data_IF_528136753010
#
_entry.id   IF_528136753010
#
_cell.length_a   1.000
_cell.length_b   1.000
_cell.length_c   1.000
_cell.angle_alpha   90.00
_cell.angle_beta   90.00
_cell.angle_gamma   90.00
#
_symmetry.space_group_name_H-M   'P 1'
#
loop_
_entity.id
_entity.type
_entity.pdbx_description
1 polymer ?
#
# COMPACT_ATOMS: atom_id res chain seq x y z
N UNK A 1 -30.69 96.47 -23.78
CA UNK A 1 -31.48 95.51 -24.71
C UNK A 1 -30.83 94.25 -24.93
N UNK A 2 -32.05 93.43 -24.60
CA UNK A 2 -32.07 92.20 -25.29
C UNK A 2 -32.93 91.57 -24.76
N UNK A 3 -34.57 90.81 -25.16
CA UNK A 3 -34.96 89.74 -25.43
C UNK A 3 -35.48 89.31 -27.12
N UNK A 4 -36.26 87.98 -27.04
CA UNK A 4 -36.37 87.43 -28.34
C UNK A 4 -37.76 86.93 -27.99
N UNK A 5 -38.39 86.95 -29.24
CA UNK A 5 -39.62 86.87 -29.82
C UNK A 5 -40.69 85.68 -29.42
N UNK A 6 -42.32 85.55 -29.24
CA UNK A 6 -43.13 84.43 -29.76
C UNK A 6 -43.28 84.44 -31.29
N UNK A 7 -44.13 83.17 -31.46
CA UNK A 7 -44.97 82.87 -32.34
C UNK A 7 -45.27 81.50 -32.87
N UNK A 8 -46.39 80.87 -32.82
CA UNK A 8 -47.90 81.00 -32.42
C UNK A 8 -48.57 80.77 -33.75
N UNK A 9 -49.52 80.08 -33.95
CA UNK A 9 -50.97 79.96 -34.38
C UNK A 9 -51.27 78.45 -35.11
N UNK A 10 -52.66 78.03 -35.44
CA UNK A 10 -53.84 78.24 -35.08
C UNK A 10 -54.66 77.34 -35.65
N UNK A 11 -55.94 76.92 -35.06
CA UNK A 11 -57.43 76.83 -35.99
C UNK A 11 -58.10 75.86 -35.17
N UNK A 12 -59.36 76.44 -35.40
CA UNK A 12 -60.90 75.22 -34.48
C UNK A 12 -62.04 75.28 -35.27
N UNK A 13 -62.50 74.02 -35.47
CA UNK A 13 -63.96 74.03 -35.69
C UNK A 13 -64.43 72.47 -34.84
N UNK A 14 -65.58 72.51 -34.10
CA UNK A 14 -66.36 71.52 -33.58
C UNK A 14 -67.84 71.24 -34.17
N UNK A 15 -68.42 69.94 -34.51
CA UNK A 15 -68.65 69.12 -33.03
C UNK A 15 -68.88 67.51 -33.92
N UNK A 16 -68.47 66.71 -33.24
CA UNK A 16 -68.92 65.28 -33.55
C UNK A 16 -68.50 64.09 -32.94
N UNK A 17 -69.47 63.50 -31.81
CA UNK A 17 -69.65 61.98 -31.41
C UNK A 17 -68.61 61.57 -31.00
N UNK A 18 -68.91 60.97 -29.01
CA UNK A 18 -68.12 60.36 -28.86
C UNK A 18 -67.99 59.10 -28.99
N UNK A 19 -67.24 58.01 -29.37
CA UNK A 19 -66.82 56.58 -29.19
C UNK A 19 -65.02 56.37 -29.65
N UNK A 20 -64.82 56.17 -28.09
CA UNK A 20 -63.45 54.79 -27.66
C UNK A 20 -62.34 55.49 -28.55
N UNK A 21 -61.08 55.15 -27.69
CA UNK A 21 -59.79 55.19 -28.02
C UNK A 21 -58.44 55.63 -26.78
N UNK A 22 -59.45 54.34 -25.38
CA UNK A 22 -58.12 54.51 -24.47
C UNK A 22 -57.11 53.45 -25.05
N UNK A 23 -56.13 54.41 -25.24
CA UNK A 23 -54.42 53.86 -25.65
C UNK A 23 -53.94 52.71 -24.42
N UNK A 24 -54.22 51.23 -25.07
CA UNK A 24 -53.69 51.04 -24.14
C UNK A 24 -51.71 51.22 -24.11
N UNK A 25 -51.50 51.65 -22.88
CA UNK A 25 -50.13 51.31 -22.52
C UNK A 25 -49.68 50.15 -22.92
N UNK A 26 -48.62 49.71 -23.87
CA UNK A 26 -47.95 48.80 -23.95
C UNK A 26 -47.21 48.75 -23.30
N UNK A 27 -46.43 47.84 -21.75
CA UNK A 27 -45.52 47.99 -21.14
C UNK A 27 -44.50 47.06 -22.43
N UNK A 28 -43.33 47.67 -22.18
CA UNK A 28 -42.18 46.65 -23.03
C UNK A 28 -41.99 45.38 -22.25
N UNK A 29 -41.73 44.46 -23.07
CA UNK A 29 -41.28 42.79 -22.64
C UNK A 29 -40.12 42.52 -21.39
N UNK A 30 -40.53 41.94 -20.38
CA UNK A 30 -39.56 42.33 -19.49
C UNK A 30 -39.73 41.32 -18.41
N UNK A 31 -38.79 40.17 -17.40
CA UNK A 31 -38.67 39.71 -16.70
C UNK A 31 -39.42 40.53 -14.85
N UNK A 32 -40.34 39.96 -14.69
CA UNK A 32 -40.52 40.12 -13.75
C UNK A 32 -40.35 38.73 -12.14
N UNK A 33 -39.99 39.34 -11.16
CA UNK A 33 -39.94 38.36 -10.26
C UNK A 33 -41.16 39.10 -9.03
N UNK A 34 -42.34 37.83 -8.17
CA UNK A 34 -42.99 38.09 -7.99
C UNK A 34 -42.52 36.95 -5.81
N UNK A 35 -43.32 37.16 -5.47
CA UNK A 35 -42.94 36.51 -4.08
C UNK A 35 -43.29 34.56 -4.72
N UNK A 36 -43.83 34.17 -5.43
CA UNK A 36 -43.84 33.02 -6.35
C UNK A 36 -42.29 32.34 -7.11
N UNK A 37 -41.99 33.49 -7.70
CA UNK A 37 -40.94 33.25 -8.58
C UNK A 37 -41.07 33.97 -9.53
N UNK A 38 -39.89 33.86 -10.48
CA UNK A 38 -40.40 34.97 -12.19
C UNK A 38 -41.14 33.98 -13.18
N UNK A 39 -41.53 34.92 -13.71
CA UNK A 39 -42.43 35.44 -15.31
C UNK A 39 -42.00 36.05 -16.13
N UNK A 40 -42.42 36.04 -17.17
CA UNK A 40 -42.09 36.81 -18.25
C UNK A 40 -43.45 37.70 -19.14
N UNK A 41 -43.07 38.82 -18.89
CA UNK A 41 -44.17 40.31 -19.79
C UNK A 41 -43.56 40.04 -21.16
N UNK A 42 -44.69 39.36 -21.97
CA UNK A 42 -45.00 39.80 -23.25
C UNK A 42 -45.32 41.74 -23.45
N UNK A 43 -44.48 42.19 -24.60
CA UNK A 43 -44.28 43.70 -25.01
C UNK A 43 -46.50 44.05 -25.40
N UNK A 44 -47.27 42.93 -25.51
CA UNK A 44 -48.66 43.08 -25.43
C UNK A 44 -49.37 42.47 -23.81
N UNK A 45 -48.78 42.49 -22.93
CA UNK A 45 -48.90 42.23 -21.34
C UNK A 45 -49.70 40.99 -21.42
N UNK A 46 -49.23 39.87 -22.57
CA UNK A 46 -49.60 38.12 -21.86
C UNK A 46 -48.18 37.87 -21.48
N UNK A 47 -48.49 36.34 -21.19
CA UNK A 47 -47.56 35.63 -20.70
C UNK A 47 -47.35 34.14 -21.34
N UNK A 48 -45.74 33.62 -21.30
CA UNK A 48 -46.25 32.05 -21.45
C UNK A 48 -46.35 31.30 -20.39
N UNK A 49 -47.20 30.39 -20.01
CA UNK A 49 -47.72 29.54 -19.61
C UNK A 49 -47.80 27.92 -20.00
N UNK A 50 -47.09 26.81 -18.93
CA UNK A 50 -47.32 25.62 -19.31
C UNK A 50 -46.32 25.22 -21.03
N UNK A 51 -45.35 26.33 -21.51
CA UNK A 51 -44.98 26.12 -22.42
C UNK A 51 -43.59 26.43 -22.60
N UNK A 52 -42.71 26.56 -23.44
CA UNK A 52 -41.10 26.63 -23.53
C UNK A 52 -41.39 28.19 -24.46
N UNK A 53 -40.22 29.36 -24.22
CA UNK A 53 -40.01 30.56 -24.29
C UNK A 53 -38.74 30.85 -24.80
N UNK A 54 -38.36 31.35 -26.00
CA UNK A 54 -37.67 31.54 -26.35
C UNK A 54 -36.54 33.32 -26.05
N UNK A 55 -35.99 33.79 -25.22
CA UNK A 55 -36.06 34.84 -24.69
C UNK A 55 -34.42 35.45 -24.72
N UNK A 56 -34.01 35.98 -25.27
CA UNK A 56 -32.71 36.65 -25.17
C UNK A 56 -31.46 36.10 -25.30
N UNK A 57 -32.15 35.18 -26.59
CA UNK A 57 -31.16 33.86 -26.56
C UNK A 57 -30.79 32.78 -25.74
N UNK A 58 -31.52 32.37 -25.11
CA UNK A 58 -31.73 31.55 -24.39
C UNK A 58 -33.67 30.93 -24.98
N UNK A 59 -33.71 29.59 -24.34
CA UNK A 59 -34.74 28.66 -24.20
C UNK A 59 -35.33 28.46 -22.79
N UNK A 60 -35.91 28.97 -22.07
CA UNK A 60 -37.03 28.97 -20.32
C UNK A 60 -38.37 28.01 -20.64
N UNK A 61 -38.77 27.41 -19.80
CA UNK A 61 -39.98 26.31 -19.72
C UNK A 61 -40.68 27.10 -18.41
N UNK A 62 -41.76 27.18 -18.72
CA UNK A 62 -43.16 28.23 -17.96
C UNK A 62 -43.72 27.09 -17.22
N UNK A 63 -44.11 27.12 -15.89
CA UNK A 63 -45.40 25.89 -15.65
C UNK A 63 -46.56 26.62 -15.76
N UNK A 64 -48.22 25.71 -15.72
CA UNK A 64 -49.07 26.49 -16.63
C UNK A 64 -49.79 27.78 -15.57
N UNK A 65 -48.79 28.48 -14.80
CA UNK A 65 -49.24 29.29 -13.79
C UNK A 65 -48.80 30.63 -14.78
N UNK A 66 -47.16 30.12 -15.76
CA UNK A 66 -46.60 31.18 -16.05
C UNK A 66 -45.24 31.32 -15.10
N UNK A 67 -44.77 30.81 -14.27
CA UNK A 67 -43.98 30.63 -13.65
C UNK A 67 -42.67 30.06 -13.87
N UNK A 68 -41.25 30.37 -14.56
CA UNK A 68 -40.03 30.13 -14.76
C UNK A 68 -39.89 28.90 -14.47
N UNK A 69 -39.55 27.39 -14.86
CA UNK A 69 -38.48 26.50 -13.95
C UNK A 69 -37.63 26.20 -13.88
N UNK A 70 -36.75 26.03 -12.73
CA UNK A 70 -35.43 25.31 -12.61
C UNK A 70 -35.47 24.15 -12.30
N UNK A 71 -34.08 23.34 -12.35
CA UNK A 71 -33.23 21.86 -12.43
C UNK A 71 -34.20 21.13 -13.34
N UNK A 72 -34.08 19.77 -12.93
CA UNK A 72 -34.82 18.45 -14.04
C UNK A 72 -36.33 18.88 -14.13
N UNK A 73 -36.70 18.51 -15.40
CA UNK A 73 -38.12 19.03 -15.56
C UNK A 73 -38.38 17.73 -16.39
N UNK A 74 -39.55 16.97 -16.45
CA UNK A 74 -40.50 16.01 -17.52
C UNK A 74 -40.81 16.68 -18.16
N UNK A 75 -40.62 17.22 -19.49
CA UNK A 75 -41.61 17.43 -20.73
C UNK A 75 -41.99 16.95 -21.68
N UNK A 76 -43.68 16.76 -21.53
CA UNK A 76 -43.50 16.10 -22.67
C UNK A 76 -42.86 14.73 -23.25
N UNK A 77 -42.82 13.68 -22.43
CA UNK A 77 -42.02 12.89 -22.08
C UNK A 77 -40.59 12.57 -22.70
N UNK A 78 -40.13 13.55 -21.87
CA UNK A 78 -38.46 13.59 -22.35
C UNK A 78 -38.03 14.53 -21.21
N UNK A 79 -37.02 14.58 -20.66
CA UNK A 79 -36.08 14.62 -19.61
C UNK A 79 -35.39 16.08 -20.14
N UNK A 80 -35.51 17.41 -19.81
CA UNK A 80 -34.60 18.57 -19.51
C UNK A 80 -34.31 19.05 -18.54
N UNK A 81 -33.04 19.62 -18.72
CA UNK A 81 -32.56 20.34 -17.66
C UNK A 81 -32.24 21.98 -17.97
N UNK A 82 -32.86 22.33 -16.28
CA UNK A 82 -32.70 24.14 -16.72
C UNK A 82 -31.93 24.74 -15.73
N UNK A 83 -30.89 25.45 -15.74
CA UNK A 83 -30.32 26.09 -14.80
C UNK A 83 -30.89 26.81 -13.86
N UNK A 84 -30.16 27.03 -12.89
CA UNK A 84 -30.54 27.98 -11.68
C UNK A 84 -31.34 29.14 -12.04
N UNK A 85 -30.59 30.30 -13.13
CA UNK A 85 -31.15 31.25 -13.98
C UNK A 85 -32.14 31.01 -14.86
N UNK A 86 -32.83 29.57 -15.14
CA UNK A 86 -33.76 28.91 -15.64
C UNK A 86 -33.53 28.86 -17.50
N UNK A 87 -32.39 29.40 -17.64
CA UNK A 87 -31.84 28.41 -19.01
C UNK A 87 -31.83 27.37 -19.38
N UNK A 88 -32.11 26.35 -20.67
CA UNK A 88 -32.34 25.75 -21.26
C UNK A 88 -30.84 24.73 -21.20
N UNK A 89 -30.54 24.08 -20.47
CA UNK A 89 -29.06 23.12 -20.91
C UNK A 89 -29.27 22.36 -22.23
N UNK A 90 -27.90 22.66 -23.11
CA UNK A 90 -28.15 22.24 -25.16
C UNK A 90 -26.38 22.02 -24.86
N UNK A 91 -26.31 20.97 -25.40
CA UNK A 91 -24.85 19.86 -26.46
C UNK A 91 -23.78 20.05 -24.86
N UNK A 92 -24.54 19.61 -23.67
CA UNK A 92 -23.21 19.73 -22.59
C UNK A 92 -24.15 18.20 -21.70
N UNK A 93 -22.76 17.85 -20.69
CA UNK A 93 -22.93 17.07 -19.84
C UNK A 93 -24.01 18.16 -18.23
N UNK A 94 -24.85 17.14 -17.76
CA UNK A 94 -25.17 17.97 -16.19
C UNK A 94 -25.05 16.52 -15.80
N UNK A 95 -24.29 16.30 -14.84
CA UNK A 95 -23.86 15.03 -14.04
C UNK A 95 -23.09 14.19 -15.04
N UNK A 96 -24.36 13.16 -14.81
CA UNK A 96 -23.89 11.41 -15.59
C UNK A 96 -24.82 12.09 -16.99
N UNK A 97 -25.41 12.94 -17.06
CA UNK A 97 -26.48 12.56 -18.43
C UNK A 97 -26.14 13.80 -19.54
N UNK A 98 -26.18 13.79 -20.48
CA UNK A 98 -26.43 14.55 -22.12
C UNK A 98 -27.40 15.05 -22.33
N UNK A 99 -27.46 16.46 -22.05
CA UNK A 99 -28.57 17.32 -22.84
C UNK A 99 -28.04 17.63 -24.37
N UNK A 100 -28.69 17.16 -25.68
CA UNK A 100 -28.66 17.18 -26.54
C UNK A 100 -28.68 18.65 -27.46
N UNK A 101 -28.35 18.85 -28.68
CA UNK A 101 -28.90 20.61 -29.19
C UNK A 101 -30.08 20.71 -28.59
N UNK A 102 -31.09 19.91 -28.94
CA UNK A 102 -32.28 20.17 -28.68
C UNK A 102 -32.85 20.42 -26.74
N UNK A 103 -31.74 20.06 -26.27
CA UNK A 103 -31.60 20.24 -24.93
C UNK A 103 -32.44 18.76 -24.22
N UNK A 104 -32.94 18.10 -25.11
CA UNK A 104 -33.56 16.51 -24.76
C UNK A 104 -32.42 15.74 -23.95
N UNK A 105 -32.79 14.91 -22.61
CA UNK A 105 -31.66 13.99 -22.38
C UNK A 105 -31.19 13.06 -23.24
N UNK A 106 -30.13 12.25 -23.56
CA UNK A 106 -29.84 11.48 -24.39
C UNK A 106 -30.32 9.76 -23.53
N UNK A 107 -30.80 9.14 -24.40
CA UNK A 107 -30.83 8.10 -23.83
C UNK A 107 -30.14 6.85 -24.92
N UNK A 108 -29.81 5.66 -24.43
CA UNK A 108 -28.99 4.70 -25.72
C UNK A 108 -28.82 4.80 -26.80
N UNK A 109 -27.75 6.01 -26.38
CA UNK A 109 -26.34 6.34 -27.69
C UNK A 109 -25.20 6.34 -27.33
N UNK A 110 -24.92 6.67 -28.09
CA UNK A 110 -23.03 6.78 -28.03
C UNK A 110 -23.06 8.97 -28.02
N UNK A 111 -22.60 9.55 -27.11
CA UNK A 111 -22.37 10.32 -27.07
C UNK A 111 -20.51 11.14 -27.19
N UNK A 112 -19.41 10.68 -28.29
CA UNK A 112 -18.33 10.96 -28.51
C UNK A 112 -18.22 9.49 -27.68
N UNK A 113 -16.70 9.26 -26.89
CA UNK A 113 -16.68 7.77 -26.75
C UNK A 113 -17.66 7.08 -25.35
N UNK A 114 -18.82 7.78 -24.95
CA UNK A 114 -19.48 7.70 -23.85
C UNK A 114 -20.55 7.54 -24.13
N UNK A 115 -21.37 6.06 -23.85
CA UNK A 115 -22.30 5.11 -24.09
C UNK A 115 -23.30 5.80 -22.47
N UNK A 116 -24.41 6.70 -23.38
CA UNK A 116 -25.60 6.56 -22.26
C UNK A 116 -26.61 5.24 -22.37
N UNK A 117 -27.00 5.28 -20.80
CA UNK A 117 -28.22 3.80 -20.74
C UNK A 117 -29.23 4.00 -21.28
N UNK A 118 -30.39 3.40 -21.16
CA UNK A 118 -31.89 3.48 -21.37
C UNK A 118 -32.59 4.57 -20.21
N UNK A 119 -31.79 4.47 -19.17
CA UNK A 119 -31.98 5.89 -18.26
C UNK A 119 -31.52 7.29 -18.77
N UNK A 120 -30.33 6.90 -19.30
CA UNK A 120 -29.61 8.32 -19.96
C UNK A 120 -28.38 8.64 -19.06
N UNK A 121 -28.04 7.91 -17.98
CA UNK A 121 -27.19 7.72 -16.84
C UNK A 121 -25.71 7.08 -18.27
N UNK A 122 -24.87 8.02 -18.15
CA UNK A 122 -23.31 7.44 -18.73
C UNK A 122 -23.20 6.10 -17.91
N UNK A 123 -22.88 5.11 -18.62
CA UNK A 123 -21.97 3.71 -18.55
C UNK A 123 -20.78 3.89 -18.44
N UNK A 124 -20.11 3.70 -17.42
CA UNK A 124 -18.68 3.69 -17.40
C UNK A 124 -18.29 2.63 -18.15
N UNK A 125 -17.32 2.34 -19.16
CA UNK A 125 -16.28 1.26 -20.38
C UNK A 125 -17.45 0.35 -20.75
N UNK A 126 -18.94 0.64 -20.75
CA UNK A 126 -19.74 0.19 -21.78
C UNK A 126 -18.62 0.04 -23.18
N UNK A 127 -18.46 -1.54 -23.29
CA UNK A 127 -18.30 -2.18 -24.81
C UNK A 127 -16.57 -2.46 -24.34
N UNK A 128 -16.46 -2.20 -23.21
CA UNK A 128 -15.08 -2.86 -23.30
C UNK A 128 -15.02 -4.17 -22.07
N UNK A 129 -14.12 -4.95 -22.97
CA UNK A 129 -13.91 -6.23 -22.22
C UNK A 129 -12.50 -6.99 -22.32
N UNK A 130 -12.43 -8.05 -21.58
CA UNK A 130 -11.45 -9.10 -21.51
C UNK A 130 -11.82 -10.10 -22.63
N UNK A 131 -11.15 -10.79 -23.55
CA UNK A 131 -11.14 -11.37 -24.73
C UNK A 131 -9.85 -12.30 -24.52
N UNK A 132 -10.25 -13.69 -24.88
CA UNK A 132 -9.01 -14.70 -24.58
C UNK A 132 -9.24 -15.28 -26.10
N UNK A 133 -8.03 -15.30 -26.57
CA UNK A 133 -7.91 -16.41 -27.92
C UNK A 133 -6.97 -17.63 -27.45
N UNK A 134 -5.98 -18.21 -28.78
CA UNK A 134 -4.94 -18.93 -28.45
C UNK A 134 -3.79 -18.51 -28.37
N UNK A 135 -3.24 -16.69 -28.54
CA UNK A 135 -2.46 -16.51 -28.04
C UNK A 135 -2.58 -16.03 -26.56
N UNK A 136 -3.71 -15.39 -26.00
CA UNK A 136 -3.49 -15.47 -24.77
C UNK A 136 -4.86 -14.06 -24.36
N UNK A 137 -4.85 -13.61 -23.42
CA UNK A 137 -5.73 -12.61 -23.11
C UNK A 137 -5.60 -10.78 -23.41
N UNK A 138 -6.64 -10.49 -23.68
CA UNK A 138 -6.09 -8.96 -24.43
C UNK A 138 -7.70 -8.19 -23.65
N UNK A 139 -7.20 -7.38 -23.85
CA UNK A 139 -8.33 -5.91 -23.30
C UNK A 139 -9.02 -4.91 -24.55
N UNK A 140 -9.91 -5.21 -24.99
CA UNK A 140 -10.65 -3.76 -25.50
C UNK A 140 -10.91 -2.82 -25.04
N UNK A 141 -11.40 -2.09 -25.40
CA UNK A 141 -11.67 -0.56 -25.14
C UNK A 141 -13.02 -0.19 -25.97
N UNK A 142 -13.90 0.47 -25.18
CA UNK A 142 -15.06 0.88 -25.69
C UNK A 142 -15.16 1.37 -27.10
N UNK A 143 -14.55 1.90 -27.44
CA UNK A 143 -13.80 2.35 -28.49
C UNK A 143 -13.62 1.40 -29.99
N UNK A 144 -13.47 -0.05 -29.46
CA UNK A 144 -12.63 -0.78 -30.43
C UNK A 144 -11.29 -0.86 -30.34
N UNK A 145 -10.50 -0.24 -29.70
CA UNK A 145 -9.02 -0.17 -29.45
C UNK A 145 -8.55 -0.95 -28.68
N UNK A 146 -7.27 -1.17 -28.15
CA UNK A 146 -6.62 -2.31 -27.23
C UNK A 146 -5.51 -1.51 -26.74
N UNK A 147 -5.04 -1.64 -25.57
CA UNK A 147 -3.37 -1.12 -25.17
C UNK A 147 -2.24 -2.14 -25.61
N UNK A 148 -1.22 -2.00 -26.08
CA UNK A 148 0.03 -2.91 -26.54
C UNK A 148 1.13 -1.80 -26.12
N UNK A 149 2.33 -2.92 -25.53
CA UNK A 149 3.44 -2.02 -25.17
C UNK A 149 3.23 -1.73 -24.00
N UNK A 150 2.25 -1.92 -23.18
CA UNK A 150 1.99 -0.51 -21.91
C UNK A 150 0.79 -1.09 -20.58
N UNK A 151 1.29 -0.41 -19.76
CA UNK A 151 0.26 -0.45 -18.38
C UNK A 151 -0.82 0.12 -18.83
N UNK A 152 -1.98 -0.78 -18.45
CA UNK A 152 -3.07 -0.39 -18.24
C UNK A 152 -4.34 -0.74 -17.12
N UNK A 153 -5.39 0.08 -16.48
CA UNK A 153 -5.81 -0.17 -14.64
C UNK A 153 -6.82 -0.55 -15.35
N UNK A 154 -7.63 -1.79 -15.02
CA UNK A 154 -8.12 -2.15 -15.52
C UNK A 154 -9.19 -2.88 -13.79
N UNK A 155 -10.52 -1.93 -13.70
CA UNK A 155 -10.82 -2.38 -12.66
C UNK A 155 -10.25 -1.86 -11.40
N UNK A 156 -8.84 -1.04 -11.27
CA UNK A 156 -7.94 -0.41 -10.00
C UNK A 156 -7.69 -1.81 -9.68
N UNK A 157 -7.18 -2.65 -10.59
CA UNK A 157 -5.85 -3.41 -10.94
C UNK A 157 -5.05 -3.11 -12.27
N UNK A 158 -3.99 -3.10 -11.85
CA UNK A 158 -2.93 -2.70 -13.17
C UNK A 158 -2.40 -4.12 -13.40
N UNK A 159 -2.46 -4.51 -14.68
CA UNK A 159 -1.66 -5.01 -16.14
C UNK A 159 -1.15 -4.94 -16.85
N UNK A 160 0.34 -5.61 -17.45
CA UNK A 160 0.93 -4.77 -18.26
C UNK A 160 0.88 -5.75 -19.75
N UNK A 161 0.96 -4.96 -21.10
CA UNK A 161 0.20 -5.77 -22.31
C UNK A 161 1.40 -5.68 -23.33
N UNK A 162 2.30 -6.76 -23.74
CA UNK A 162 3.22 -7.03 -24.75
C UNK A 162 2.98 -5.50 -26.28
N UNK A 163 3.82 -6.05 -27.20
CA UNK A 163 3.61 -5.26 -28.23
C UNK A 163 2.13 -6.19 -29.32
N UNK A 164 2.03 -7.26 -28.84
CA UNK A 164 0.75 -7.61 -29.97
C UNK A 164 -0.80 -7.66 -29.04
N UNK A 165 -0.31 -6.95 -27.72
CA UNK A 165 -1.39 -6.59 -26.98
C UNK A 165 -1.82 -7.80 -25.99
N UNK A 166 -1.14 -8.99 -25.75
CA UNK A 166 -1.57 -9.85 -24.78
C UNK A 166 -0.98 -9.34 -23.73
N UNK A 167 -1.64 -9.46 -22.54
CA UNK A 167 -1.97 -9.64 -21.01
C UNK A 167 -0.39 -10.74 -20.80
N UNK A 168 0.56 -9.72 -19.63
CA UNK A 168 1.67 -10.54 -19.66
C UNK A 168 1.75 -10.91 -18.20
N UNK A 169 2.10 -12.22 -17.67
CA UNK A 169 2.38 -12.41 -16.46
C UNK A 169 3.78 -13.02 -16.16
N UNK A 170 3.78 -13.00 -14.57
CA UNK A 170 5.25 -13.55 -14.12
C UNK A 170 6.35 -12.11 -14.08
N UNK A 171 7.60 -12.75 -14.02
CA UNK A 171 8.77 -11.36 -13.73
C UNK A 171 8.91 -10.61 -15.36
N UNK A 172 8.92 -9.20 -15.16
CA UNK A 172 9.00 -8.34 -16.16
C UNK A 172 10.20 -7.16 -16.13
N UNK A 173 11.02 -7.31 -17.26
CA UNK A 173 11.71 -6.12 -16.98
C UNK A 173 10.62 -5.01 -18.26
N UNK A 174 10.63 -3.41 -17.55
CA UNK A 174 10.06 -2.86 -18.15
C UNK A 174 10.56 -1.61 -17.61
N UNK A 175 10.97 -0.58 -18.22
CA UNK A 175 11.40 0.26 -18.34
C UNK A 175 12.66 0.87 -16.94
N UNK A 176 13.41 -0.21 -17.05
CA UNK A 176 14.69 -0.10 -16.41
C UNK A 176 14.29 -0.91 -14.94
N UNK A 177 13.24 -1.18 -14.67
CA UNK A 177 13.03 -1.95 -13.48
C UNK A 177 12.34 -3.18 -13.82
N UNK A 178 11.93 -4.01 -12.40
CA UNK A 178 11.91 -5.73 -12.96
C UNK A 178 10.16 -5.49 -12.23
N UNK A 179 9.77 -6.09 -12.39
CA UNK A 179 7.59 -6.02 -12.06
C UNK A 179 7.45 -7.19 -11.98
N UNK A 180 6.64 -8.10 -10.84
CA UNK A 180 6.03 -8.99 -10.94
C UNK A 180 4.57 -9.27 -11.45
N UNK A 181 4.48 -9.93 -12.46
CA UNK A 181 2.80 -9.79 -12.73
C UNK A 181 1.82 -11.36 -11.99
N UNK A 182 1.26 -11.33 -11.06
CA UNK A 182 0.77 -12.85 -10.92
C UNK A 182 0.21 -13.29 -12.17
N UNK A 183 -0.40 -14.87 -11.95
CA UNK A 183 -0.70 -15.48 -12.97
C UNK A 183 -2.06 -14.60 -14.00
N UNK A 184 -2.65 -14.38 -12.95
CA UNK A 184 -4.46 -13.53 -13.53
C UNK A 184 -3.77 -12.41 -14.15
N UNK A 185 -2.67 -11.99 -14.28
CA UNK A 185 -2.11 -10.56 -14.65
C UNK A 185 -2.04 -9.72 -13.76
N UNK A 186 -2.66 -9.70 -12.83
CA UNK A 186 -2.47 -8.41 -11.86
C UNK A 186 -1.08 -8.14 -11.38
N UNK A 187 -1.02 -7.08 -11.35
CA UNK A 187 0.40 -6.29 -10.56
C UNK A 187 0.64 -6.86 -9.01
N UNK A 188 1.80 -7.31 -8.68
CA UNK A 188 1.99 -7.66 -7.21
C UNK A 188 2.53 -5.65 -6.74
N UNK A 189 2.11 -5.47 -5.87
CA UNK A 189 2.72 -4.27 -4.95
C UNK A 189 2.61 -4.26 -3.53
N UNK A 190 3.54 -3.67 -2.84
CA UNK A 190 3.46 -3.39 -1.18
C UNK A 190 3.46 -5.02 -0.84
N UNK A 191 4.57 -6.06 -1.17
CA UNK A 191 5.04 -7.19 -0.88
C UNK A 191 6.31 -7.87 -1.32
N UNK A 192 6.59 -9.41 -0.56
CA UNK A 192 7.59 -9.87 -0.82
C UNK A 192 6.66 -11.13 -1.75
N UNK A 193 7.53 -11.24 -3.13
CA UNK A 193 7.65 -12.46 -4.37
C UNK A 193 8.95 -13.26 -4.06
N UNK A 194 9.00 -14.33 -3.19
CA UNK A 194 9.71 -14.55 -3.00
C UNK A 194 11.20 -14.11 -2.32
N UNK A 195 12.53 -14.30 -2.61
CA UNK A 195 13.33 -13.20 -1.64
C UNK A 195 12.93 -11.38 -2.29
N UNK A 196 12.18 -11.44 -2.90
CA UNK A 196 12.38 -10.16 -3.96
C UNK A 196 10.68 -8.81 -2.96
N UNK A 197 11.55 -7.85 -3.26
CA UNK A 197 10.12 -6.71 -2.61
C UNK A 197 9.75 -6.13 -3.66
N UNK A 198 8.53 -5.84 -3.95
CA UNK A 198 7.93 -5.65 -5.06
C UNK A 198 7.00 -3.87 -4.17
N UNK A 199 7.67 -2.68 -4.69
CA UNK A 199 7.08 -1.40 -3.67
C UNK A 199 5.87 -0.92 -4.45
N UNK A 200 5.19 0.32 -3.84
CA UNK A 200 3.60 0.66 -3.82
C UNK A 200 3.58 0.79 -5.40
N UNK A 201 4.55 1.53 -6.05
CA UNK A 201 4.10 1.40 -7.79
C UNK A 201 4.59 -0.03 -8.59
N UNK A 202 4.86 -1.12 -7.45
CA UNK A 202 5.17 -2.62 -8.43
C UNK A 202 6.85 -2.99 -8.75
N UNK A 203 7.24 -1.95 -8.72
CA UNK A 203 8.89 -1.97 -8.89
C UNK A 203 9.45 -2.83 -7.92
N UNK A 204 10.34 -3.38 -8.43
CA UNK A 204 11.35 -4.77 -7.67
C UNK A 204 12.12 -3.50 -6.69
N UNK A 205 12.60 -3.53 -5.87
CA UNK A 205 13.13 -2.75 -4.91
C UNK A 205 14.59 -2.92 -4.70
N UNK A 206 15.39 -1.91 -4.86
CA UNK A 206 17.17 -2.55 -4.97
C UNK A 206 17.94 -2.01 -4.19
N UNK A 207 18.97 -2.22 -3.51
CA UNK A 207 19.74 -1.23 -2.66
C UNK A 207 19.14 -0.46 -1.54
N UNK A 208 18.42 -0.97 -1.26
CA UNK A 208 17.29 -0.10 -0.16
C UNK A 208 16.48 -0.78 1.36
N UNK A 209 16.44 -0.47 2.01
CA UNK A 209 15.89 -0.62 3.44
C UNK A 209 14.34 -1.28 2.83
N UNK A 210 13.60 -2.33 3.60
CA UNK A 210 12.37 -2.33 3.36
C UNK A 210 11.65 -2.97 4.66
N UNK A 211 11.48 -2.18 5.47
CA UNK A 211 10.85 -2.23 7.28
C UNK A 211 12.77 -2.85 8.19
N UNK A 212 12.20 -4.27 8.20
CA UNK A 212 13.81 -4.18 9.16
C UNK A 212 14.86 -5.49 7.94
N UNK A 213 14.33 -5.44 6.57
CA UNK A 213 15.07 -6.28 5.59
C UNK A 213 16.06 -5.24 4.48
N UNK A 214 16.79 -5.74 4.19
CA UNK A 214 17.71 -4.96 3.45
C UNK A 214 17.68 -5.67 1.88
N UNK A 215 17.65 -5.16 1.15
CA UNK A 215 17.86 -6.00 -0.41
C UNK A 215 19.34 -4.99 -0.85
N UNK A 216 19.78 -5.87 -1.80
CA UNK A 216 20.57 -5.78 -2.06
C UNK A 216 20.83 -5.07 -3.84
N UNK A 217 21.80 -4.88 -4.61
CA UNK A 217 21.73 -4.46 -5.76
C UNK A 217 20.95 -4.86 -7.16
N UNK A 218 21.12 -6.21 -6.64
CA UNK A 218 20.47 -7.49 -7.45
C UNK A 218 18.74 -7.63 -7.22
N UNK A 219 18.85 -6.81 -5.74
CA UNK A 219 17.02 -6.60 -5.43
C UNK A 219 16.69 -8.03 -4.29
N UNK A 220 17.79 -8.87 -3.79
CA UNK A 220 17.32 -9.68 -3.41
C UNK A 220 17.98 -9.50 -1.94
N UNK A 221 16.78 -9.95 -0.98
CA UNK A 221 16.83 -9.97 0.68
C UNK A 221 18.69 -10.64 0.86
N UNK A 222 19.23 -9.18 1.46
CA UNK A 222 20.38 -9.43 1.87
C UNK A 222 20.75 -10.37 2.97
N UNK A 223 21.09 -12.21 3.10
CA UNK A 223 21.48 -12.37 4.50
C UNK A 223 22.47 -12.07 5.25
N UNK A 224 23.33 -11.54 6.22
CA UNK A 224 24.45 -11.72 6.97
C UNK A 224 24.95 -12.99 6.74
N UNK A 225 26.11 -13.45 6.32
CA UNK A 225 26.97 -14.41 6.78
C UNK A 225 27.81 -14.89 8.18
N UNK A 226 28.10 -15.72 9.16
CA UNK A 226 28.75 -16.25 10.36
C UNK A 226 30.12 -15.37 9.42
N UNK A 227 30.45 -16.07 8.29
CA UNK A 227 31.44 -16.06 7.55
C UNK A 227 32.08 -14.32 7.95
N UNK A 228 30.70 -13.73 7.39
CA UNK A 228 31.61 -11.87 7.32
C UNK A 228 30.85 -11.60 8.78
N UNK A 229 30.60 -11.96 9.64
CA UNK A 229 30.15 -11.62 11.16
C UNK A 229 32.17 -11.89 11.78
N UNK A 230 32.52 -13.03 11.17
CA UNK A 230 33.75 -13.30 11.68
C UNK A 230 34.77 -13.13 10.90
N UNK A 231 34.84 -12.71 9.70
CA UNK A 231 36.07 -12.09 8.76
C UNK A 231 36.60 -12.99 7.75
N UNK A 232 35.67 -13.89 8.07
CA UNK A 232 35.77 -15.75 7.14
C UNK A 232 36.73 -17.03 7.93
N UNK A 233 36.36 -16.79 9.23
CA UNK A 233 37.30 -17.70 10.05
C UNK A 233 35.99 -18.42 11.07
N UNK A 234 36.58 -19.30 11.85
CA UNK A 234 35.78 -19.80 12.90
C UNK A 234 35.96 -18.87 14.49
N UNK A 235 35.11 -19.11 15.31
CA UNK A 235 34.88 -18.41 16.29
C UNK A 235 34.85 -19.46 17.63
N UNK A 236 35.58 -19.37 18.77
CA UNK A 236 35.56 -20.14 19.49
C UNK A 236 34.71 -19.40 20.84
N UNK A 237 33.84 -19.76 21.94
CA UNK A 237 32.82 -19.20 22.77
C UNK A 237 32.67 -20.17 23.49
N UNK A 238 32.95 -19.66 25.15
CA UNK A 238 33.08 -20.41 26.37
C UNK A 238 31.76 -19.93 27.40
N UNK A 239 31.31 -20.77 28.04
CA UNK A 239 30.23 -20.18 29.28
C UNK A 239 30.46 -21.50 29.91
N UNK A 240 31.00 -20.49 31.62
CA UNK A 240 31.28 -21.12 32.19
C UNK A 240 30.40 -20.97 33.97
N UNK A 241 30.59 -21.74 34.76
CA UNK A 241 30.73 -21.31 36.17
C UNK A 241 31.81 -20.58 37.49
N UNK A 242 32.66 -20.22 36.21
CA UNK A 242 34.24 -19.05 36.38
C UNK A 242 34.83 -19.60 37.36
N UNK A 243 34.47 -20.55 38.15
CA UNK A 243 35.40 -21.47 39.34
C UNK A 243 36.07 -22.56 39.27
N UNK A 244 35.64 -23.05 37.17
CA UNK A 244 36.33 -24.18 36.69
C UNK A 244 35.49 -25.77 37.07
N UNK A 245 34.43 -25.48 37.82
CA UNK A 245 33.43 -26.85 38.08
C UNK A 245 32.88 -27.29 37.35
N UNK A 246 32.46 -26.60 36.17
CA UNK A 246 31.20 -26.86 34.94
C UNK A 246 31.92 -26.00 33.69
N UNK A 247 31.87 -26.17 32.50
CA UNK A 247 31.62 -25.35 31.27
C UNK A 247 31.15 -25.95 30.06
N UNK A 248 30.84 -24.88 29.29
CA UNK A 248 30.39 -25.21 27.73
C UNK A 248 31.41 -24.91 26.84
N UNK A 249 32.11 -25.51 25.28
CA UNK A 249 33.01 -24.79 24.69
C UNK A 249 32.60 -24.94 23.58
N UNK A 250 32.46 -24.21 22.79
CA UNK A 250 31.76 -24.16 21.22
C UNK A 250 32.71 -23.52 20.26
N UNK A 251 32.77 -23.89 19.10
CA UNK A 251 33.08 -23.07 17.73
C UNK A 251 31.97 -23.09 16.79
N UNK A 252 31.80 -21.86 16.79
CA UNK A 252 31.12 -21.95 15.15
C UNK A 252 31.91 -21.07 14.11
N UNK A 253 31.59 -21.75 13.19
CA UNK A 253 31.90 -21.89 11.78
C UNK A 253 31.48 -20.62 10.62
N UNK A 254 31.66 -20.09 10.17
CA UNK A 254 31.82 -19.38 8.85
C UNK A 254 30.07 -19.47 8.08
N UNK A 255 30.09 -20.95 8.18
CA UNK A 255 28.41 -20.88 7.57
C UNK A 255 27.73 -21.72 8.36
N UNK A 256 27.53 -21.18 9.56
CA UNK A 256 26.96 -20.99 10.98
C UNK A 256 27.10 -22.16 11.48
N UNK A 257 27.47 -23.29 10.99
CA UNK A 257 27.21 -24.76 11.70
C UNK A 257 28.16 -24.57 12.96
N UNK A 258 28.20 -25.41 13.99
CA UNK A 258 28.73 -25.06 15.17
C UNK A 258 29.02 -26.71 15.64
N UNK A 259 30.32 -26.77 16.66
CA UNK A 259 30.68 -27.90 17.49
C UNK A 259 31.10 -27.79 18.44
N UNK A 260 30.89 -28.13 19.90
CA UNK A 260 31.21 -27.78 21.34
C UNK A 260 30.69 -29.59 22.14
N UNK A 261 31.03 -28.63 23.67
CA UNK A 261 31.34 -29.95 24.52
C UNK A 261 30.82 -29.09 25.92
N UNK A 262 30.06 -29.89 26.64
CA UNK A 262 29.25 -29.13 28.20
C UNK A 262 30.09 -30.64 28.77
N UNK A 263 30.62 -30.18 30.18
CA UNK A 263 30.99 -30.35 31.07
C UNK A 263 30.99 -30.03 32.36
N UNK A 264 30.49 -31.07 33.79
CA UNK A 264 29.91 -31.10 34.32
C UNK A 264 30.99 -31.91 34.99
N UNK A 265 31.69 -31.68 36.61
CA UNK A 265 33.00 -32.27 37.34
C UNK A 265 32.44 -33.33 38.60
N UNK A 266 31.73 -34.08 39.07
CA UNK A 266 31.60 -34.51 40.70
C UNK A 266 32.76 -34.86 40.69
N UNK A 267 33.67 -34.47 41.22
CA UNK A 267 35.16 -35.90 41.67
C UNK A 267 34.89 -36.33 43.01
N UNK A 268 34.08 -35.95 43.29
CA UNK A 268 33.62 -36.63 44.90
C UNK A 268 32.55 -37.96 44.50
N UNK A 269 31.82 -37.97 43.93
CA UNK A 269 30.96 -39.37 43.70
C UNK A 269 31.24 -40.01 43.14
N UNK A 270 32.21 -41.19 43.71
CA UNK A 270 32.75 -41.99 43.34
C UNK A 270 31.73 -43.69 43.86
N UNK A 271 31.99 -44.67 43.08
CA UNK A 271 31.72 -46.24 43.41
C UNK A 271 33.01 -47.13 42.49
N UNK A 272 32.34 -48.48 43.10
CA UNK A 272 32.76 -49.30 42.66
C UNK A 272 32.89 -49.54 40.91
N UNK A 273 34.15 -49.60 40.03
CA UNK A 273 34.52 -49.31 38.15
C UNK A 273 34.88 -48.06 38.22
N UNK A 274 34.08 -47.00 38.84
CA UNK A 274 34.57 -45.26 38.77
C UNK A 274 34.79 -45.00 40.14
N UNK A 275 36.49 -45.08 40.14
CA UNK A 275 36.63 -44.50 41.71
C UNK A 275 37.04 -43.09 41.51
N UNK A 276 37.59 -42.63 39.94
CA UNK A 276 38.06 -41.17 39.80
C UNK A 276 36.89 -40.12 39.70
N UNK A 277 35.56 -40.45 40.17
CA UNK A 277 34.39 -39.47 39.92
C UNK A 277 33.61 -39.72 39.08
N UNK A 278 32.50 -39.03 39.36
CA UNK A 278 31.37 -38.71 37.85
C UNK A 278 31.38 -37.28 37.10
N UNK A 279 31.19 -37.56 36.10
CA UNK A 279 31.38 -36.30 35.18
C UNK A 279 30.58 -36.25 33.85
N UNK A 280 29.24 -35.18 33.83
CA UNK A 280 27.89 -34.94 33.23
C UNK A 280 28.88 -34.28 32.35
N UNK A 281 27.99 -35.14 30.91
CA UNK A 281 29.01 -34.85 29.73
C UNK A 281 27.99 -34.41 28.54
N UNK A 282 28.55 -33.68 27.71
CA UNK A 282 27.58 -33.57 25.91
C UNK A 282 28.64 -33.43 25.38
N UNK A 283 28.65 -33.80 24.11
CA UNK A 283 29.67 -33.70 22.70
C UNK A 283 28.33 -33.22 21.77
N UNK A 284 28.10 -32.14 21.46
CA UNK A 284 27.21 -31.76 20.38
C UNK A 284 27.74 -31.20 18.72
N UNK A 285 26.50 -31.13 18.34
CA UNK A 285 26.93 -30.34 16.93
C UNK A 285 25.67 -29.34 16.84
N UNK A 286 25.60 -28.18 15.67
CA UNK A 286 24.49 -28.12 15.24
C UNK A 286 24.98 -26.92 14.43
N UNK A 287 23.49 -25.92 14.16
CA UNK A 287 23.47 -24.93 12.89
C UNK A 287 22.67 -23.78 13.46
N UNK A 288 23.17 -22.29 13.84
CA UNK A 288 22.88 -21.20 13.39
C UNK A 288 22.61 -20.76 12.41
N UNK A 289 20.73 -20.10 11.95
CA UNK A 289 20.79 -19.65 10.85
C UNK A 289 19.99 -18.05 11.47
N UNK A 290 19.61 -17.32 9.88
CA UNK A 290 19.13 -16.24 10.17
C UNK A 290 19.88 -15.40 11.08
N UNK A 291 20.68 -14.81 10.34
CA UNK A 291 21.83 -13.81 11.12
C UNK A 291 21.25 -12.22 10.68
N UNK A 292 20.12 -12.10 11.58
CA UNK A 292 19.61 -10.44 11.27
C UNK A 292 20.23 -9.53 12.32
N UNK A 293 20.53 -8.35 11.80
CA UNK A 293 21.47 -7.38 11.98
C UNK A 293 19.91 -6.49 12.89
N UNK A 294 20.48 -6.42 14.25
CA UNK A 294 20.04 -5.44 15.47
C UNK A 294 20.63 -4.08 15.49
N UNK A 295 21.63 -3.83 15.33
CA UNK A 295 22.16 -2.35 15.24
C UNK A 295 23.70 -2.28 14.68
N UNK A 296 24.81 -1.33 14.92
CA UNK A 296 25.67 -1.67 14.33
C UNK A 296 26.79 -2.99 14.98
N UNK A 297 27.03 -3.40 16.23
CA UNK A 297 27.32 -4.35 17.18
C UNK A 297 26.78 -5.90 17.72
N UNK A 298 25.24 -5.76 17.62
CA UNK A 298 24.08 -7.00 17.79
C UNK A 298 23.68 -7.33 16.35
N UNK A 299 23.81 -8.71 15.95
CA UNK A 299 22.72 -9.41 15.62
C UNK A 299 21.83 -10.49 15.85
N UNK A 300 21.10 -10.87 15.85
CA UNK A 300 19.89 -12.07 16.22
C UNK A 300 20.22 -13.10 15.18
N UNK A 301 20.40 -14.24 15.84
CA UNK A 301 20.46 -15.54 15.10
C UNK A 301 19.11 -16.88 15.76
N UNK A 302 19.05 -17.83 14.73
CA UNK A 302 18.12 -18.54 15.24
C UNK A 302 18.72 -20.53 15.20
N UNK A 303 18.65 -21.13 16.31
CA UNK A 303 19.45 -22.62 16.11
C UNK A 303 18.36 -23.35 15.60
N UNK A 304 18.41 -23.64 14.13
CA UNK A 304 17.92 -24.40 13.56
C UNK A 304 17.47 -25.68 13.87
N UNK A 305 18.83 -26.92 14.11
CA UNK A 305 19.01 -27.71 14.85
C UNK A 305 20.18 -27.79 15.76
N UNK A 306 19.99 -28.74 16.71
CA UNK A 306 20.94 -29.67 16.86
C UNK A 306 21.32 -30.99 17.64
N UNK A 307 22.26 -32.17 17.65
CA UNK A 307 22.39 -33.32 17.62
C UNK A 307 23.37 -33.55 18.86
N UNK A 308 23.43 -34.31 19.95
CA UNK A 308 24.08 -34.69 20.81
C UNK A 308 24.55 -36.36 20.46
N UNK A 309 26.07 -36.18 20.50
CA UNK A 309 26.70 -38.05 20.24
C UNK A 309 26.08 -39.44 21.27
N UNK A 310 25.42 -38.33 22.42
CA UNK A 310 24.57 -39.57 23.66
C UNK A 310 23.38 -39.04 23.71
N UNK A 311 22.25 -39.63 24.15
CA UNK A 311 21.05 -39.78 24.59
C UNK A 311 21.28 -39.26 25.87
N UNK A 312 20.64 -38.45 26.35
CA UNK A 312 20.41 -37.58 27.69
C UNK A 312 20.09 -38.62 28.87
N UNK A 313 21.29 -39.51 29.54
CA UNK A 313 21.09 -39.80 30.62
C UNK A 313 21.75 -41.33 30.21
N UNK A 314 22.19 -41.35 29.29
CA UNK A 314 23.37 -42.61 28.71
C UNK A 314 24.53 -42.48 29.71
N UNK A 315 24.53 -43.75 30.62
CA UNK A 315 25.96 -43.88 30.97
C UNK A 315 26.90 -44.71 30.84
N UNK A 316 27.86 -44.11 30.36
CA UNK A 316 29.49 -45.12 30.26
C UNK A 316 30.59 -44.67 31.39
N UNK A 317 31.34 -45.45 30.97
CA UNK A 317 32.68 -45.68 32.24
C UNK A 317 33.99 -45.94 30.90
N UNK A 318 34.89 -44.91 31.53
CA UNK A 318 36.03 -44.44 30.82
C UNK A 318 37.13 -44.09 31.80
N UNK A 319 38.33 -44.75 31.97
CA UNK A 319 39.54 -44.38 32.85
C UNK A 319 39.09 -44.05 34.15
N UNK A 320 37.99 -45.13 34.73
CA UNK A 320 38.05 -45.24 36.12
C UNK A 320 36.83 -43.92 36.07
N UNK A 321 36.06 -43.36 35.63
CA UNK A 321 35.27 -42.24 35.56
C UNK A 321 34.10 -42.82 35.06
N UNK A 322 32.94 -42.35 35.49
CA UNK A 322 31.47 -42.48 35.18
C UNK A 322 31.03 -41.10 34.64
N UNK A 323 30.75 -41.04 33.41
CA UNK A 323 29.88 -40.30 32.86
C UNK A 323 27.98 -40.53 32.43
N UNK A 324 27.95 -39.32 32.34
CA UNK A 324 26.72 -39.63 32.66
C UNK A 324 26.27 -37.87 31.30
N UNK A 325 25.31 -38.46 30.43
CA UNK A 325 25.13 -37.68 29.20
C UNK A 325 24.11 -36.94 29.66
N UNK A 326 24.45 -35.38 29.05
CA UNK A 326 23.85 -34.55 29.29
C UNK A 326 23.05 -33.52 28.59
N UNK A 327 22.15 -32.58 28.67
CA UNK A 327 22.10 -31.61 27.55
C UNK A 327 22.86 -30.37 27.48
N UNK A 328 23.65 -30.51 26.19
CA UNK A 328 24.63 -28.72 25.86
C UNK A 328 24.40 -27.83 27.03
N UNK A 329 24.34 -27.86 27.65
CA UNK A 329 24.19 -26.30 28.55
C UNK A 329 24.68 -25.23 27.98
N UNK A 330 23.49 -24.17 28.03
CA UNK A 330 23.71 -23.16 27.28
C UNK A 330 22.88 -22.80 26.11
N UNK A 331 23.06 -24.02 25.19
CA UNK A 331 22.34 -24.41 23.98
C UNK A 331 21.14 -25.01 23.75
N UNK A 332 20.53 -25.85 24.56
CA UNK A 332 19.20 -26.36 25.07
C UNK A 332 17.92 -25.19 25.31
N UNK A 333 17.18 -25.50 25.67
CA UNK A 333 15.45 -24.33 25.78
C UNK A 333 15.36 -24.02 24.86
N UNK A 334 16.24 -23.75 23.79
CA UNK A 334 15.90 -23.32 22.75
C UNK A 334 16.01 -21.91 22.12
N UNK A 335 15.98 -21.39 21.05
CA UNK A 335 15.84 -19.94 20.17
C UNK A 335 15.31 -18.76 20.50
N UNK A 336 15.56 -17.40 20.26
CA UNK A 336 17.04 -16.86 19.48
C UNK A 336 17.49 -16.57 19.84
N UNK A 337 18.89 -16.28 19.26
CA UNK A 337 20.35 -16.10 19.99
C UNK A 337 20.97 -14.60 19.84
N UNK A 338 21.37 -13.71 21.07
CA UNK A 338 22.16 -12.39 20.07
C UNK A 338 23.38 -12.98 20.13
N UNK A 339 24.12 -12.48 18.88
CA UNK A 339 25.42 -12.29 18.74
C UNK A 339 26.10 -11.20 18.89
N UNK A 340 26.71 -10.69 19.98
CA UNK A 340 27.50 -9.58 19.62
C UNK A 340 28.95 -9.31 19.55
N UNK A 341 28.84 -8.48 18.44
CA UNK A 341 30.47 -8.22 18.26
C UNK A 341 31.29 -6.85 19.42
N UNK A 342 32.39 -7.37 19.20
CA UNK A 342 33.73 -6.37 19.96
C UNK A 342 32.97 -5.11 20.14
N UNK A 343 33.19 -4.34 20.53
CA UNK A 343 32.96 -2.87 21.07
C UNK A 343 31.28 -2.26 21.32
N UNK A 344 30.44 -3.74 21.52
CA UNK A 344 29.24 -3.87 22.14
C UNK A 344 29.00 -2.68 23.40
N UNK A 345 28.27 -2.07 23.66
CA UNK A 345 27.93 -1.32 25.32
C UNK A 345 27.33 -1.87 25.85
N UNK A 346 28.41 -2.36 27.43
CA UNK A 346 27.81 -3.35 28.05
C UNK A 346 26.63 -3.00 29.01
N UNK A 347 26.38 -1.31 28.92
CA UNK A 347 25.22 -1.18 29.79
C UNK A 347 23.94 -1.23 28.65
N UNK A 348 24.08 -1.34 28.10
CA UNK A 348 23.19 -2.02 26.86
C UNK A 348 22.69 -3.42 27.12
N UNK A 349 23.25 -4.28 27.20
CA UNK A 349 23.27 -5.72 27.19
C UNK A 349 22.25 -6.23 28.03
N UNK A 350 21.53 -7.40 27.97
CA UNK A 350 20.44 -7.57 28.94
C UNK A 350 20.98 -8.08 30.52
N UNK A 351 20.72 -7.98 31.27
CA UNK A 351 20.93 -7.82 32.70
C UNK A 351 21.46 -9.40 32.85
N UNK A 352 20.77 -10.17 32.58
CA UNK A 352 21.57 -11.60 32.39
C UNK A 352 22.61 -11.74 31.69
N UNK A 353 22.58 -11.50 30.87
CA UNK A 353 23.90 -11.25 30.02
C UNK A 353 25.05 -10.72 30.61
N UNK A 354 24.80 -9.78 31.40
CA UNK A 354 25.60 -9.03 32.36
C UNK A 354 25.99 -9.57 32.92
N UNK A 355 25.20 -10.33 33.73
CA UNK A 355 25.92 -11.23 35.07
C UNK A 355 26.62 -12.38 34.92
N UNK A 356 26.58 -12.97 33.40
CA UNK A 356 27.49 -13.96 32.87
C UNK A 356 29.10 -13.24 32.59
N UNK A 357 28.69 -12.01 32.17
CA UNK A 357 29.94 -11.32 32.14
C UNK A 357 30.52 -10.79 33.48
N UNK A 358 30.08 -11.12 33.94
CA UNK A 358 30.47 -10.66 35.78
C UNK A 358 31.70 -11.47 36.12
N UNK A 359 31.77 -12.97 36.17
CA UNK A 359 32.01 -13.73 36.47
C UNK A 359 33.22 -13.63 35.16
N UNK A 360 33.95 -13.49 34.34
CA UNK A 360 34.67 -13.08 33.70
C UNK A 360 35.68 -11.90 33.68
N UNK A 361 35.82 -11.23 34.27
CA UNK A 361 36.28 -10.10 35.08
C UNK A 361 35.98 -8.77 33.92
N UNK A 362 34.63 -8.83 32.71
CA UNK A 362 34.67 -7.63 32.21
C UNK A 362 34.04 -6.33 32.69
N UNK A 363 33.68 -6.13 34.27
CA UNK A 363 32.92 -5.38 34.86
C UNK A 363 33.42 -4.23 35.12
N UNK A 364 34.93 -3.99 34.87
CA UNK A 364 35.16 -2.57 34.23
C UNK A 364 35.58 -1.66 32.62
N UNK A 365 35.15 -2.27 32.08
CA UNK A 365 34.68 -2.28 30.51
C UNK A 365 33.35 -0.97 30.19
N UNK A 366 33.65 -0.79 29.31
CA UNK A 366 32.47 0.29 28.86
C UNK A 366 32.03 -0.64 27.85
N UNK A 367 32.61 -1.49 27.04
CA UNK A 367 32.16 -2.26 25.92
C UNK A 367 33.00 -3.13 25.53
N UNK A 368 32.17 -4.35 25.05
CA UNK A 368 32.29 -5.85 25.28
C UNK A 368 34.13 -5.97 24.54
N UNK A 369 35.15 -6.26 24.74
CA UNK A 369 36.40 -6.17 24.29
C UNK A 369 36.35 -8.08 23.00
N UNK A 370 35.03 -9.01 23.31
CA UNK A 370 35.20 -9.76 22.41
C UNK A 370 33.85 -10.05 22.30
N UNK A 371 33.68 -10.76 21.09
CA UNK A 371 32.52 -11.59 20.87
C UNK A 371 31.50 -12.22 21.81
N UNK A 372 30.19 -12.29 21.33
CA UNK A 372 29.08 -12.84 22.97
C UNK A 372 28.37 -13.56 22.31
N UNK A 373 27.81 -14.17 22.87
CA UNK A 373 26.72 -15.21 22.48
C UNK A 373 25.43 -15.14 23.80
N UNK A 374 24.35 -14.18 23.44
CA UNK A 374 23.08 -14.90 24.74
C UNK A 374 21.99 -15.42 23.91
N UNK A 375 22.05 -16.83 25.14
CA UNK A 375 20.65 -17.16 24.95
C UNK A 375 18.83 -16.77 25.10
N UNK A 376 18.73 -15.90 24.32
CA UNK A 376 17.23 -15.60 24.96
C UNK A 376 16.46 -15.77 25.69
N UNK A 377 16.23 -17.36 26.06
CA UNK A 377 15.03 -17.99 27.02
C UNK A 377 15.57 -18.49 27.76
N UNK A 378 16.62 -19.31 27.53
CA UNK A 378 17.36 -19.70 28.99
C UNK A 378 18.67 -18.69 29.81
N UNK A 379 18.53 -17.27 29.31
CA UNK A 379 19.06 -16.14 29.39
C UNK A 379 20.82 -16.64 30.48
N UNK A 380 21.84 -17.03 29.86
CA UNK A 380 22.58 -17.51 29.65
C UNK A 380 23.73 -17.17 28.84
N UNK A 381 25.21 -16.91 29.38
CA UNK A 381 25.98 -16.02 27.83
C UNK A 381 27.39 -17.28 27.88
N UNK A 382 27.48 -16.92 26.60
CA UNK A 382 28.70 -17.41 26.20
C UNK A 382 29.13 -15.96 25.74
N UNK A 383 31.11 -16.53 25.69
CA UNK A 383 32.15 -14.93 25.48
C UNK A 383 33.13 -15.55 24.40
N UNK A 384 33.77 -14.65 23.10
CA UNK A 384 34.43 -15.24 22.44
C UNK A 384 35.97 -15.59 23.49
N UNK A 385 36.26 -16.46 23.13
CA UNK A 385 38.27 -16.51 23.49
C UNK A 385 39.31 -16.86 22.19
#
# INVERSE_FOLDING_TARGET
MKKQTIAAALAAALVGSAFLGTGMQTEAAQWVQDGTGWWYQEDNGSYPAGTWSYINDAWYYFDGSGYMLTGWQWIGGTWYYLHSNGTMAANQWVGNYYLTDSGAMAVNQWIGNYYVGSDGAWIPGYGSQWIQDSNGWWYRHSDGGYVTNGWENIGGTWYYFDGAGYMMTGWQWINNSWYYLHPNGSMAANQWIGDYYLTANGSMAVSQWIGGYYVGADGCWVRRTFGELFGGQSKDFVFSSGAGGWGTEMTVYADGTFTGVYSDSDMGDTGYGYPNGTRYYSEFSGRFVNLEKVNSNTYLAYLESYECTHEKGDVWYENGIRYIAADPYGIEGGHPFYFYLPGSNIDSLPEGYRWWLLGSSYNNYETLPVFGIYNLNMELGFYGV
#
